data_IF_435542804328
#
_entry.id   IF_435542804328
#
_cell.length_a   1.000
_cell.length_b   1.000
_cell.length_c   1.000
_cell.angle_alpha   90.00
_cell.angle_beta   90.00
_cell.angle_gamma   90.00
#
_symmetry.space_group_name_H-M   'P 1'
#
loop_
_entity.id
_entity.type
_entity.pdbx_description
1 polymer ?
#
# COMPACT_ATOMS: atom_id res chain seq x y z
N UNK A 1 10.50 -6.01 2.10
CA UNK A 1 9.30 -6.05 2.56
C UNK A 1 9.62 -5.46 3.22
N UNK A 2 10.03 -5.38 4.64
CA UNK A 2 10.38 -4.38 5.81
C UNK A 2 10.71 -3.40 5.76
N UNK A 3 11.55 -2.98 4.97
CA UNK A 3 11.49 -1.02 4.78
C UNK A 3 10.82 -0.55 4.31
N UNK A 4 9.58 -1.52 3.31
CA UNK A 4 8.95 -0.85 2.57
C UNK A 4 7.38 -0.29 3.63
N UNK A 5 7.70 -1.62 4.52
CA UNK A 5 6.24 -1.47 5.18
C UNK A 5 6.56 -1.01 6.38
N UNK A 6 7.76 -0.52 7.29
CA UNK A 6 8.21 0.77 7.95
C UNK A 6 8.12 1.95 7.44
N UNK A 7 8.94 2.23 6.06
CA UNK A 7 8.46 3.37 5.07
C UNK A 7 7.04 3.91 5.21
N UNK A 8 5.59 2.93 4.85
CA UNK A 8 4.68 3.27 5.08
C UNK A 8 3.93 3.48 5.87
N UNK A 9 4.25 2.82 7.60
CA UNK A 9 4.10 3.01 8.69
C UNK A 9 4.81 4.67 9.45
N UNK A 10 5.54 5.41 8.60
CA UNK A 10 6.35 6.27 8.93
C UNK A 10 5.53 7.64 8.27
N UNK A 11 4.95 7.53 6.82
CA UNK A 11 4.22 8.32 7.01
C UNK A 11 2.74 8.32 7.10
N UNK A 12 2.20 7.05 7.25
CA UNK A 12 1.00 7.16 7.90
C UNK A 12 0.79 8.16 9.10
N UNK A 13 1.66 7.94 9.60
CA UNK A 13 2.14 9.02 11.07
C UNK A 13 2.18 10.50 11.09
N UNK A 14 2.80 10.99 9.73
CA UNK A 14 2.86 12.16 9.34
C UNK A 14 1.71 12.92 9.59
N UNK A 15 1.88 14.01 10.37
CA UNK A 15 0.49 15.21 10.23
C UNK A 15 0.70 15.74 8.71
N UNK A 16 1.78 16.08 8.00
CA UNK A 16 1.65 16.79 7.20
C UNK A 16 1.62 15.41 5.61
N UNK A 17 1.29 15.91 4.66
CA UNK A 17 0.86 15.76 3.23
C UNK A 17 2.21 15.65 3.09
N UNK A 18 2.87 14.34 2.35
CA UNK A 18 4.08 14.30 2.04
C UNK A 18 4.08 15.20 0.83
N UNK A 19 4.97 15.47 -0.48
CA UNK A 19 5.06 15.94 -1.81
C UNK A 19 4.80 14.74 -2.65
N UNK A 20 4.64 15.10 -4.12
CA UNK A 20 4.61 14.43 -5.23
C UNK A 20 5.61 13.50 -5.06
N UNK A 21 6.65 14.01 -5.32
CA UNK A 21 7.62 13.53 -5.50
C UNK A 21 8.52 12.34 -4.35
N UNK A 22 8.31 12.83 -3.10
CA UNK A 22 8.17 11.49 -2.19
C UNK A 22 7.26 10.80 -2.15
N UNK A 23 5.75 10.64 -3.08
CA UNK A 23 4.82 9.78 -3.11
C UNK A 23 5.18 8.95 -4.86
N UNK A 24 5.44 9.27 -5.32
CA UNK A 24 6.24 9.00 -6.72
C UNK A 24 7.64 8.33 -6.62
N UNK A 25 8.33 8.40 -5.77
CA UNK A 25 9.70 7.40 -5.46
C UNK A 25 9.24 6.28 -4.27
N UNK A 26 8.28 6.64 -3.67
CA UNK A 26 8.04 5.80 -2.83
C UNK A 26 7.33 4.34 -3.18
N UNK A 27 6.24 5.28 -4.11
CA UNK A 27 5.52 4.20 -5.31
C UNK A 27 6.31 3.49 -5.91
N UNK A 28 7.16 4.19 -7.06
CA UNK A 28 8.25 3.50 -7.35
C UNK A 28 9.06 2.31 -6.66
N UNK A 29 9.45 2.30 -5.46
CA UNK A 29 9.98 1.00 -5.05
C UNK A 29 9.06 -0.10 -4.33
N UNK A 30 7.84 0.65 -4.32
CA UNK A 30 7.08 -1.07 -4.20
C UNK A 30 6.58 -1.60 -4.85
N UNK A 31 6.30 -0.61 -6.23
CA UNK A 31 6.42 -1.50 -7.54
C UNK A 31 7.16 -2.38 -7.91
N UNK A 32 8.42 -1.91 -7.99
CA UNK A 32 9.99 -2.66 -8.01
C UNK A 32 10.12 -4.00 -7.64
N UNK A 33 9.10 -3.80 -6.21
CA UNK A 33 9.45 -4.66 -5.15
C UNK A 33 8.24 -6.25 -5.20
N UNK A 34 7.27 -5.31 -5.70
CA UNK A 34 6.12 -6.00 -6.20
C UNK A 34 6.55 -6.84 -7.46
N UNK A 35 7.07 -6.15 -8.52
CA UNK A 35 7.09 -6.64 -10.02
C UNK A 35 8.68 -7.76 -9.69
N UNK A 36 9.38 -7.73 -8.79
CA UNK A 36 10.52 -8.68 -8.81
C UNK A 36 10.14 -9.85 -7.82
N UNK A 37 9.21 -9.88 -6.63
CA UNK A 37 9.36 -10.45 -5.85
C UNK A 37 7.98 -11.11 -5.26
N UNK A 38 7.25 -10.61 -5.87
CA UNK A 38 5.75 -10.88 -5.40
C UNK A 38 5.24 -12.37 -5.26
N UNK A 39 5.69 -13.08 -6.11
CA UNK A 39 5.52 -14.75 -6.67
C UNK A 39 6.06 -15.54 -5.55
N UNK A 40 7.01 -14.62 -4.40
CA UNK A 40 7.74 -15.43 -3.72
C UNK A 40 7.09 -15.26 -2.05
N UNK A 41 6.46 -14.48 -2.35
CA UNK A 41 5.23 -14.22 -1.16
C UNK A 41 4.53 -14.79 -0.22
N UNK A 42 4.99 -15.12 1.06
CA UNK A 42 4.38 -15.63 1.60
C UNK A 42 3.51 -15.11 2.82
N UNK A 43 2.94 -15.85 3.56
CA UNK A 43 1.70 -15.30 4.24
C UNK A 43 1.86 -13.94 4.64
N UNK A 44 2.51 -13.00 5.70
CA UNK A 44 3.06 -12.40 6.22
C UNK A 44 3.52 -11.20 5.19
N UNK A 45 4.48 -11.70 4.09
CA UNK A 45 5.03 -10.70 3.07
C UNK A 45 3.42 -9.72 2.32
N UNK A 46 2.35 -10.82 2.30
CA UNK A 46 1.42 -10.68 1.59
C UNK A 46 0.80 -10.28 1.92
N UNK A 47 0.54 -10.02 3.98
CA UNK A 47 -0.76 -9.27 4.63
C UNK A 47 0.29 -7.50 4.12
N UNK A 48 1.21 -7.51 4.31
CA UNK A 48 2.00 -6.32 4.00
C UNK A 48 1.89 -5.59 2.92
N UNK A 49 2.19 -6.05 1.53
CA UNK A 49 1.82 -6.16 0.59
C UNK A 49 0.74 -5.72 0.37
N UNK A 50 -0.23 -5.74 0.65
CA UNK A 50 -1.85 -5.83 1.02
C UNK A 50 -2.13 -4.59 1.56
N UNK A 51 -1.42 -4.03 2.34
CA UNK A 51 -1.78 -3.09 3.39
C UNK A 51 -0.64 -1.40 2.62
N UNK A 52 0.04 -2.11 2.17
CA UNK A 52 1.15 -0.84 1.45
C UNK A 52 0.34 -1.15 0.27
N UNK A 53 -0.50 -1.91 -0.61
CA UNK A 53 -1.13 -1.15 -1.92
C UNK A 53 -2.32 -0.54 -1.74
N UNK A 54 -3.34 -0.85 -0.93
CA UNK A 54 -4.14 -0.69 -0.23
C UNK A 54 -4.14 0.73 -0.04
N UNK A 55 -3.54 1.50 1.09
CA UNK A 55 -2.99 2.31 1.68
C UNK A 55 -2.39 3.42 0.42
N UNK A 56 -1.58 2.79 -0.13
CA UNK A 56 -0.90 3.64 -1.09
C UNK A 56 -2.05 4.26 -2.47
N UNK A 57 -3.00 3.07 -2.53
CA UNK A 57 -4.41 3.45 -3.91
C UNK A 57 -4.97 4.11 -3.42
N UNK A 58 -5.45 4.42 -2.14
CA UNK A 58 -6.45 5.14 -1.40
C UNK A 58 -5.88 6.67 -1.41
N UNK A 59 -4.87 7.01 -0.79
CA UNK A 59 -4.11 8.01 -0.79
C UNK A 59 -3.59 9.05 -2.40
N UNK A 60 -3.53 7.76 -3.55
CA UNK A 60 -3.66 8.33 -4.46
C UNK A 60 -4.79 8.57 -5.46
N UNK A 61 -5.76 7.93 -4.95
CA UNK A 61 -7.17 8.24 -5.57
C UNK A 61 -7.79 9.60 -4.68
N UNK A 62 -6.99 10.04 -3.42
CA UNK A 62 -7.71 10.80 -2.62
C UNK A 62 -7.06 12.25 -3.50
N UNK A 63 -5.66 11.97 -3.60
CA UNK A 63 -5.03 13.47 -4.49
C UNK A 63 -5.44 13.64 -5.64
N UNK A 64 -5.80 12.62 -6.54
CA UNK A 64 -6.02 12.53 -7.49
C UNK A 64 -7.65 13.78 -7.99
N UNK A 65 -8.44 13.39 -6.94
CA UNK A 65 -9.62 13.75 -6.63
C UNK A 65 -9.57 15.39 -6.00
N UNK A 66 -8.56 15.69 -5.21
CA UNK A 66 -8.21 17.35 -5.03
C UNK A 66 -7.81 18.25 -6.33
N UNK A 67 -6.78 17.07 -6.87
CA UNK A 67 -5.97 17.85 -7.96
C UNK A 67 -6.66 17.53 -9.08
N UNK A 68 -8.04 17.69 -9.59
CA UNK A 68 -8.53 17.67 -10.65
C UNK A 68 -8.03 18.44 -11.78
N UNK A 69 -7.73 19.37 -11.95
CA UNK A 69 -7.09 20.33 -12.59
C UNK A 69 -5.66 20.20 -13.28
N UNK A 70 -4.72 19.48 -12.63
CA UNK A 70 -3.47 19.76 -12.41
C UNK A 70 -2.94 18.19 -13.47
N UNK A 71 -1.68 18.05 -14.06
CA UNK A 71 -1.37 16.94 -14.68
C UNK A 71 -1.17 16.00 -13.89
N UNK A 72 -0.80 16.20 -12.38
CA UNK A 72 -0.31 15.25 -10.96
C UNK A 72 -1.62 14.14 -10.96
N UNK A 73 -3.00 15.23 -11.36
CA UNK A 73 -4.54 13.96 -10.95
C UNK A 73 -4.13 13.07 -12.08
N UNK A 74 -3.82 12.86 -13.79
CA UNK A 74 -3.66 11.78 -14.09
C UNK A 74 -2.48 10.82 -13.32
N UNK A 75 -1.57 11.44 -13.37
CA UNK A 75 -0.19 10.80 -12.71
C UNK A 75 -0.78 9.47 -11.15
N UNK A 76 -1.74 10.56 -10.42
CA UNK A 76 -2.32 9.71 -9.61
C UNK A 76 -3.29 8.70 -9.64
N UNK A 77 -3.94 8.95 -10.76
CA UNK A 77 -5.42 7.95 -11.15
C UNK A 77 -4.34 6.12 -11.33
N UNK A 78 -3.41 6.75 -12.62
CA UNK A 78 -2.52 5.77 -13.23
C UNK A 78 -2.19 4.85 -11.66
N UNK A 79 -1.12 5.55 -10.92
CA UNK A 79 -0.78 5.07 -9.40
C UNK A 79 -1.95 4.24 -9.32
N UNK A 80 -2.96 4.62 -8.47
CA UNK A 80 -4.27 3.88 -7.86
C UNK A 80 -5.10 2.51 -8.73
N UNK A 81 -5.00 2.60 -10.16
CA UNK A 81 -5.42 1.67 -10.68
C UNK A 81 -4.25 0.91 -10.73
N UNK A 82 -2.83 1.35 -11.03
CA UNK A 82 -2.05 0.37 -10.73
C UNK A 82 -2.01 -0.65 -9.54
N UNK A 83 -2.10 -0.06 -8.51
CA UNK A 83 -2.21 -0.93 -7.37
C UNK A 83 -3.55 -1.28 -6.60
N UNK A 84 -5.00 -0.88 -7.63
CA UNK A 84 -5.91 -1.95 -7.41
C UNK A 84 -5.77 -3.37 -7.45
N UNK A 85 -4.86 -4.17 -8.58
CA UNK A 85 -4.61 -4.89 -9.46
C UNK A 85 -4.10 -5.25 -8.34
N UNK A 86 -2.72 -4.87 -7.84
CA UNK A 86 -2.02 -5.48 -7.15
C UNK A 86 -2.51 -5.89 -5.81
N UNK A 87 -3.63 -4.87 -4.75
CA UNK A 87 -4.18 -5.36 -3.57
C UNK A 87 -5.27 -6.35 -4.57
N UNK A 88 -6.32 -6.61 -5.09
CA UNK A 88 -6.93 -7.29 -5.83
C UNK A 88 -6.08 -8.82 -5.88
N UNK A 89 -5.18 -9.05 -6.40
CA UNK A 89 -4.07 -10.04 -6.51
C UNK A 89 -3.96 -10.75 -4.78
N UNK A 90 -3.07 -9.78 -4.40
CA UNK A 90 -2.58 -10.44 -2.44
C UNK A 90 -4.15 -10.31 -1.76
N UNK A 91 -4.74 -9.66 -1.62
CA UNK A 91 -6.43 -10.45 -1.20
C UNK A 91 -6.75 -11.90 -1.34
N UNK A 92 -6.65 -12.01 -2.89
CA UNK A 92 -6.89 -13.43 -3.68
C UNK A 92 -6.04 -14.59 -3.11
N UNK A 93 -4.76 -14.22 -2.75
CA UNK A 93 -3.87 -15.26 -2.49
C UNK A 93 -4.03 -15.37 -0.87
N UNK A 94 -4.49 -14.51 -0.10
CA UNK A 94 -4.95 -14.81 1.39
C UNK A 94 -6.26 -15.13 1.45
N UNK A 95 -6.89 -15.29 0.07
CA UNK A 95 -8.59 -15.85 0.23
C UNK A 95 -8.00 -17.54 0.35
N UNK A 96 -7.34 -17.87 -0.94
CA UNK A 96 -6.71 -19.05 -0.93
C UNK A 96 -5.78 -19.26 0.23
N UNK A 97 -5.35 -19.09 0.84
CA UNK A 97 -4.87 -19.15 2.24
C UNK A 97 -5.75 -19.47 3.24
N UNK A 98 -7.22 -18.96 3.10
CA UNK A 98 -8.46 -19.64 3.79
C UNK A 98 -9.11 -18.65 4.55
N UNK A 99 -8.13 -16.98 4.55
CA UNK A 99 -8.50 -15.54 5.18
C UNK A 99 -9.68 -15.10 4.51
N UNK A 100 -11.23 -15.20 5.17
CA UNK A 100 -12.60 -14.80 4.53
C UNK A 100 -12.49 -13.35 5.19
N UNK A 101 -13.29 -12.63 4.04
CA UNK A 101 -13.00 -11.08 4.20
C UNK A 101 -12.99 -10.35 5.53
N UNK A 102 -13.96 -10.53 6.57
CA UNK A 102 -14.12 -10.23 7.88
C UNK A 102 -12.48 -10.34 8.41
N UNK A 103 -11.66 -11.80 8.36
CA UNK A 103 -10.33 -11.70 9.26
C UNK A 103 -9.37 -11.01 8.22
N UNK A 104 -9.60 -10.48 6.88
CA UNK A 104 -8.93 -9.83 6.36
C UNK A 104 -9.06 -8.23 6.86
N UNK A 105 -10.05 -7.82 6.62
CA UNK A 105 -10.70 -6.51 7.51
C UNK A 105 -9.74 -6.25 9.20
N UNK A 106 -10.27 -7.26 9.73
CA UNK A 106 -9.64 -7.46 10.73
C UNK A 106 -8.37 -7.29 11.39
N UNK A 107 -7.43 -7.85 10.53
CA UNK A 107 -6.33 -8.13 10.34
C UNK A 107 -5.76 -6.87 9.66
N UNK A 108 -6.29 -6.28 8.61
CA UNK A 108 -5.94 -4.99 7.59
C UNK A 108 -5.65 -3.61 8.84
N UNK A 109 -6.96 -3.68 9.59
CA UNK A 109 -7.04 -2.41 10.89
C UNK A 109 -6.13 -2.83 11.79
N UNK A 110 -6.04 -3.89 12.41
CA UNK A 110 -5.01 -4.32 13.30
C UNK A 110 -3.64 -3.80 13.01
N UNK A 111 -3.56 -3.88 11.50
CA UNK A 111 -1.73 -3.09 10.78
C UNK A 111 -1.63 -2.41 11.26
N UNK A 112 -2.66 -0.88 11.69
CA UNK A 112 -2.24 0.49 11.78
C UNK A 112 -1.14 0.64 12.93
N UNK A 113 -1.76 -0.64 14.12
CA UNK A 113 -1.07 -0.37 15.41
C UNK A 113 0.69 -0.79 15.01
N UNK A 114 1.22 -1.19 13.78
CA UNK A 114 2.15 -2.25 14.13
C UNK A 114 3.62 -0.98 13.66
N UNK A 115 3.25 0.39 14.14
CA UNK A 115 4.37 1.47 14.01
C UNK A 115 4.62 1.25 15.44
N UNK A 116 4.23 0.87 16.23
CA UNK A 116 5.08 1.32 17.52
C UNK A 116 6.11 -0.46 17.82
N UNK A 117 5.60 -1.55 17.34
CA UNK A 117 6.90 -2.58 17.38
C UNK A 117 8.19 -2.13 16.31
N UNK A 118 7.51 -1.44 15.11
CA UNK A 118 8.88 -1.45 14.24
C UNK A 118 9.91 -0.39 14.81
N UNK A 119 9.35 0.85 15.35
CA UNK A 119 10.16 1.03 16.11
C UNK A 119 11.06 0.79 17.60
N UNK A 120 10.70 -0.36 17.76
CA UNK A 120 11.65 -0.71 19.02
C UNK A 120 12.87 -1.41 18.79
#
# INVERSE_FOLDING_TARGET
>A
MEELYKEIHVYLNMEEEITFESFDRYYKKVIEYFNDHADEFQEEQLWRALFIAENVMSNANARAKENKKSSKSKKYRKIGERLTLWAQNFAARLAELGYNEQQMNERFESMFGDAEELNA
#
